data_IF_568729452683
#
_entry.id   IF_568729452683
#
_cell.length_a   1.000
_cell.length_b   1.000
_cell.length_c   1.000
_cell.angle_alpha   90.00
_cell.angle_beta   90.00
_cell.angle_gamma   90.00
#
_symmetry.space_group_name_H-M   'P 1'
#
loop_
_entity.id
_entity.type
_entity.pdbx_description
1 polymer ?
#
# COMPACT_ATOMS: atom_id res chain seq x y z
N UNK A 1 -4.89 45.86 -35.85
CA UNK A 1 -5.28 44.90 -34.86
C UNK A 1 -4.81 43.83 -34.81
N UNK A 2 -4.16 43.23 -34.10
CA UNK A 2 -3.44 42.00 -33.76
C UNK A 2 -4.74 40.82 -33.53
N UNK A 3 -4.84 39.83 -34.53
CA UNK A 3 -5.54 38.84 -34.30
C UNK A 3 -5.18 38.05 -33.29
N UNK A 4 -6.37 37.63 -32.52
CA UNK A 4 -6.59 36.76 -31.39
C UNK A 4 -7.06 35.55 -32.06
N UNK A 5 -6.02 34.63 -32.03
CA UNK A 5 -5.59 32.94 -32.80
C UNK A 5 -6.70 32.78 -31.57
N UNK A 6 -6.98 31.73 -31.50
CA UNK A 6 -8.11 30.82 -31.37
C UNK A 6 -7.32 29.56 -30.56
N UNK A 7 -6.90 30.15 -29.20
CA UNK A 7 -6.14 29.08 -28.21
C UNK A 7 -6.60 27.66 -28.27
N UNK A 8 -5.78 26.54 -28.88
CA UNK A 8 -6.53 25.04 -29.62
C UNK A 8 -6.90 24.83 -28.28
N UNK A 9 -8.11 24.08 -28.99
CA UNK A 9 -9.26 23.04 -27.69
C UNK A 9 -8.37 22.17 -27.62
N UNK A 10 -7.39 21.50 -28.08
CA UNK A 10 -6.30 20.52 -27.60
C UNK A 10 -5.59 20.71 -26.06
N UNK A 11 -5.40 22.29 -25.75
CA UNK A 11 -4.82 22.64 -24.58
C UNK A 11 -6.18 22.44 -23.44
N UNK A 12 -6.80 22.59 -23.54
CA UNK A 12 -8.70 22.38 -22.81
C UNK A 12 -8.57 21.11 -22.57
N UNK A 13 -8.24 20.17 -23.47
CA UNK A 13 -8.22 18.35 -23.26
C UNK A 13 -6.84 18.15 -22.54
N UNK A 14 -5.84 18.67 -22.69
CA UNK A 14 -5.10 18.27 -22.08
C UNK A 14 -4.78 18.88 -20.39
N UNK A 15 -5.32 20.32 -20.27
CA UNK A 15 -5.13 20.52 -18.54
C UNK A 15 -6.23 19.76 -18.10
N UNK A 16 -7.83 19.35 -18.67
CA UNK A 16 -8.63 18.58 -18.26
C UNK A 16 -8.33 17.23 -17.13
N UNK A 17 -7.22 16.27 -18.55
CA UNK A 17 -6.58 15.16 -18.54
C UNK A 17 -5.74 15.00 -17.14
N UNK A 18 -4.77 16.37 -17.37
CA UNK A 18 -3.63 16.29 -16.54
C UNK A 18 -4.60 16.46 -14.89
N UNK A 19 -5.44 16.81 -14.83
CA UNK A 19 -5.50 17.36 -13.50
C UNK A 19 -6.58 15.94 -13.12
N UNK A 20 -7.06 15.27 -13.99
CA UNK A 20 -7.76 13.84 -13.51
C UNK A 20 -6.26 13.13 -13.15
N UNK A 21 -5.60 12.87 -14.01
CA UNK A 21 -4.23 11.72 -13.60
C UNK A 21 -3.68 12.43 -12.21
N UNK A 22 -3.55 13.40 -12.04
CA UNK A 22 -3.17 14.31 -10.70
C UNK A 22 -3.71 13.82 -9.31
N UNK A 23 -5.48 13.86 -9.53
CA UNK A 23 -6.11 13.48 -8.72
C UNK A 23 -6.07 12.13 -8.44
N UNK A 24 -6.47 11.37 -9.78
CA UNK A 24 -5.79 9.56 -9.66
C UNK A 24 -5.03 8.78 -8.82
N UNK A 25 -3.60 9.92 -9.33
CA UNK A 25 -2.77 9.40 -8.58
C UNK A 25 -2.75 10.01 -7.08
N UNK A 26 -2.89 11.13 -6.68
CA UNK A 26 -3.11 11.32 -5.33
C UNK A 26 -3.68 10.28 -4.91
N UNK A 27 -4.72 10.15 -4.91
CA UNK A 27 -6.11 8.67 -4.41
C UNK A 27 -4.98 7.66 -4.34
N UNK A 28 -4.90 7.19 -5.43
CA UNK A 28 -3.81 6.27 -5.24
C UNK A 28 -2.61 5.79 -4.18
N UNK A 29 -2.03 7.18 -3.77
CA UNK A 29 -0.88 7.31 -3.57
C UNK A 29 -1.45 7.53 -2.07
N UNK A 30 -2.65 8.17 -1.55
CA UNK A 30 -3.55 8.36 -0.07
C UNK A 30 -3.34 6.66 0.46
N UNK A 31 -4.36 5.86 -0.70
CA UNK A 31 -4.90 4.51 -0.79
C UNK A 31 -3.59 3.72 -0.26
N UNK A 32 -2.24 3.57 -1.17
CA UNK A 32 -1.42 3.05 -0.73
C UNK A 32 -0.92 3.11 0.32
N UNK A 33 -0.30 4.58 0.78
CA UNK A 33 0.04 5.14 2.32
C UNK A 33 -0.99 4.26 3.63
N UNK A 34 -2.25 5.20 2.94
CA UNK A 34 -2.98 4.13 4.08
C UNK A 34 -3.25 2.61 4.35
N UNK A 35 -2.98 1.74 3.20
CA UNK A 35 -2.56 0.42 3.48
C UNK A 35 -1.17 0.28 3.65
N UNK A 36 -0.34 1.00 4.01
CA UNK A 36 1.00 0.87 4.16
C UNK A 36 0.79 1.19 6.41
N UNK A 37 0.13 2.91 6.45
CA UNK A 37 0.36 2.63 8.24
C UNK A 37 -0.87 1.29 8.44
N UNK A 38 -1.59 0.92 7.92
CA UNK A 38 -2.44 0.18 8.39
C UNK A 38 -1.71 -1.34 8.97
N UNK A 39 -1.29 -1.55 7.84
CA UNK A 39 -0.37 -2.77 8.03
C UNK A 39 0.90 -2.95 9.18
N UNK A 40 1.37 -0.95 9.25
CA UNK A 40 2.39 -0.30 10.25
C UNK A 40 1.82 -0.91 11.56
N UNK A 41 0.36 -0.26 11.91
CA UNK A 41 0.02 -0.14 13.07
C UNK A 41 -1.33 -2.00 13.55
N UNK A 42 -1.44 -2.59 12.21
CA UNK A 42 -2.33 -3.60 12.77
C UNK A 42 -1.83 -4.66 12.27
N UNK A 43 -1.28 -5.63 12.88
CA UNK A 43 -0.12 -6.88 13.46
C UNK A 43 -1.71 -7.61 12.37
N UNK A 44 -2.84 -8.39 13.01
CA UNK A 44 -3.52 -8.93 12.09
C UNK A 44 -4.02 -8.43 10.82
N UNK A 45 -4.06 -7.29 10.31
CA UNK A 45 -4.01 -6.53 8.68
C UNK A 45 -2.85 -7.69 8.09
N UNK A 46 -1.60 -7.48 8.61
CA UNK A 46 -0.52 -8.09 8.09
C UNK A 46 -0.86 -9.55 7.85
N UNK A 47 -1.49 -10.67 9.35
CA UNK A 47 -2.02 -11.85 8.52
C UNK A 47 -2.87 -11.84 7.64
N UNK A 48 -4.03 -10.63 7.42
CA UNK A 48 -4.92 -10.94 6.61
C UNK A 48 -4.45 -10.73 4.82
N UNK A 49 -3.55 -9.95 5.39
CA UNK A 49 -2.88 -9.72 3.87
C UNK A 49 -1.85 -10.42 3.11
N UNK A 50 -1.54 -11.38 4.40
CA UNK A 50 -0.57 -12.39 4.06
C UNK A 50 -1.53 -13.86 3.50
N UNK A 51 -2.25 -13.85 3.96
CA UNK A 51 -3.52 -14.87 3.12
C UNK A 51 -4.45 -14.76 2.38
N UNK A 52 -4.04 -13.33 2.51
CA UNK A 52 -5.21 -13.19 0.78
C UNK A 52 -4.32 -12.29 -0.22
N UNK A 53 -3.41 -11.90 -0.25
CA UNK A 53 -2.94 -11.12 -0.49
C UNK A 53 -0.95 -11.51 -0.38
N UNK A 54 -0.16 -12.56 -1.02
CA UNK A 54 0.59 -12.85 -0.56
C UNK A 54 1.92 -11.96 -0.98
N UNK A 55 1.42 -11.68 -2.14
CA UNK A 55 2.70 -10.73 -3.13
C UNK A 55 2.57 -9.52 -2.92
N UNK A 56 1.46 -8.88 -2.09
CA UNK A 56 1.38 -7.38 -1.56
C UNK A 56 2.34 -7.43 -0.56
N UNK A 57 2.31 -8.46 0.17
CA UNK A 57 3.20 -8.50 1.95
C UNK A 57 4.92 -8.54 1.22
N UNK A 58 4.61 -9.28 0.55
CA UNK A 58 6.10 -9.62 0.07
C UNK A 58 6.58 -8.73 -0.73
N UNK A 59 5.75 -7.59 -1.52
CA UNK A 59 6.71 -6.36 -1.94
C UNK A 59 6.56 -5.20 -0.90
N UNK A 60 5.85 -5.29 0.13
CA UNK A 60 6.01 -4.20 1.78
C UNK A 60 7.01 -5.07 2.22
N UNK A 61 7.41 -6.03 2.35
CA UNK A 61 8.92 -6.29 3.06
C UNK A 61 10.05 -5.89 2.22
N UNK A 62 9.88 -6.13 0.94
CA UNK A 62 11.28 -5.56 0.00
C UNK A 62 11.20 -4.22 -0.33
N UNK A 63 10.28 -3.07 -0.08
CA UNK A 63 10.26 -1.90 0.32
C UNK A 63 10.71 -1.65 1.72
N UNK A 64 10.93 -2.21 2.48
CA UNK A 64 11.22 -2.12 3.94
C UNK A 64 12.29 -2.50 3.71
N UNK A 65 13.20 -4.14 3.12
CA UNK A 65 14.68 -4.14 2.64
C UNK A 65 15.43 -2.78 2.69
N UNK A 66 14.66 -2.23 1.51
CA UNK A 66 15.13 -1.38 0.94
C UNK A 66 15.31 0.25 1.41
N UNK A 67 14.54 0.13 2.24
CA UNK A 67 14.48 1.29 3.65
C UNK A 67 15.50 1.13 4.09
N UNK A 68 15.59 -0.42 4.91
CA UNK A 68 16.99 -1.11 6.19
C UNK A 68 15.95 -1.30 6.76
N UNK A 69 15.06 -1.96 6.86
CA UNK A 69 14.02 -2.44 7.57
C UNK A 69 13.58 -3.91 7.18
N UNK A 70 14.50 -4.23 7.88
CA UNK A 70 14.29 -6.19 7.18
C UNK A 70 14.24 -6.72 8.11
N UNK A 71 13.80 -6.00 9.87
CA UNK A 71 13.12 -7.32 11.18
C UNK A 71 11.69 -7.46 10.61
N UNK A 72 10.80 -6.98 10.23
CA UNK A 72 9.65 -6.77 9.95
C UNK A 72 9.07 -8.38 10.09
N UNK A 73 9.76 -8.52 8.82
CA UNK A 73 9.18 -10.03 8.61
C UNK A 73 9.49 -11.07 9.59
N UNK A 74 11.11 -11.26 10.08
CA UNK A 74 10.91 -12.10 11.07
C UNK A 74 9.98 -12.11 12.36
N UNK A 75 9.82 -10.44 13.09
CA UNK A 75 8.74 -10.35 13.75
C UNK A 75 7.15 -10.82 13.37
N UNK A 76 6.69 -10.66 12.24
CA UNK A 76 5.39 -11.16 12.14
C UNK A 76 5.70 -12.88 12.06
N UNK A 77 6.86 -13.73 11.17
CA UNK A 77 6.97 -15.06 11.30
C UNK A 77 7.22 -15.33 12.96
N UNK A 78 7.41 -15.17 14.11
CA UNK A 78 7.69 -15.21 15.09
C UNK A 78 6.24 -15.08 16.19
N UNK A 79 5.63 -13.99 15.63
CA UNK A 79 4.27 -13.57 16.18
C UNK A 79 3.20 -14.60 15.94
N UNK A 80 3.21 -15.14 14.33
CA UNK A 80 2.27 -16.21 14.07
C UNK A 80 2.44 -17.52 14.72
N UNK A 81 3.57 -17.87 14.38
CA UNK A 81 4.55 -19.05 15.11
C UNK A 81 3.78 -19.37 16.68
N UNK A 82 3.99 -17.96 17.33
CA UNK A 82 3.72 -17.99 18.79
C UNK A 82 2.12 -18.30 18.86
N UNK A 83 1.07 -17.62 18.05
CA UNK A 83 -0.21 -17.58 18.39
C UNK A 83 -0.44 -18.98 18.10
N UNK A 84 -0.18 -19.40 17.00
CA UNK A 84 -0.32 -21.17 16.38
C UNK A 84 -0.14 -21.78 17.38
N UNK A 85 1.01 -21.75 18.21
CA UNK A 85 1.55 -22.63 19.37
C UNK A 85 0.64 -22.43 21.01
N UNK A 86 -0.09 -21.24 20.92
CA UNK A 86 -1.05 -20.65 22.23
C UNK A 86 -1.94 -21.82 21.62
N UNK A 87 -2.67 -21.70 20.77
CA UNK A 87 -4.10 -22.31 20.00
C UNK A 87 -3.64 -23.61 20.82
N UNK A 88 -2.92 -23.98 20.19
CA UNK A 88 -2.66 -25.61 20.06
C UNK A 88 -2.59 -25.84 21.65
N UNK A 89 -1.91 -25.44 22.24
CA UNK A 89 -2.02 -25.46 24.02
C UNK A 89 -3.15 -25.92 24.88
N UNK A 90 -3.77 -24.48 24.02
CA UNK A 90 -5.22 -24.38 24.65
C UNK A 90 -6.63 -25.21 24.28
N UNK A 91 -6.01 -26.22 23.04
CA UNK A 91 -7.10 -27.25 22.74
C UNK A 91 -6.76 -28.69 23.60
N UNK A 92 -5.62 -28.57 24.24
CA UNK A 92 -4.81 -29.91 25.04
C UNK A 92 -5.31 -29.77 26.32
N UNK A 93 -5.67 -28.60 26.99
CA UNK A 93 -6.27 -28.56 28.37
C UNK A 93 -7.87 -28.77 28.45
#
# INVERSE_FOLDING_TARGET
>A
MLPKTPKPAIWKFIKGSAKTLFVLEAVCFAASYGLYYRMNTDQEFRQYINEKYPFALDYYYKIGEIVGDSNIRQTDANYWSSQAAKFNNDRRE
#
